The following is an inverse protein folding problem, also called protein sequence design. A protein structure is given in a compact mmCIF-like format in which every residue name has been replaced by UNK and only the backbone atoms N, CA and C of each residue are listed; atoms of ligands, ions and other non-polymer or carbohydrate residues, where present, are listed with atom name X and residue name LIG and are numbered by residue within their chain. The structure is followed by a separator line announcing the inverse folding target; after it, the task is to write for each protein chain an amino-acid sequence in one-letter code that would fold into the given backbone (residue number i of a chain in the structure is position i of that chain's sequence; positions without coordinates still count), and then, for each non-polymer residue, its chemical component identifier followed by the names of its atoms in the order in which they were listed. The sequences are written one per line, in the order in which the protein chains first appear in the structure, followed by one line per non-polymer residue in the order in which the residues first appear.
data_IF_674836436759
#
_entry.id   IF_674836436759
#
_cell.length_a   1.000
_cell.length_b   1.000
_cell.length_c   1.000
_cell.angle_alpha   90.00
_cell.angle_beta   90.00
_cell.angle_gamma   90.00
#
_symmetry.space_group_name_H-M   'P 1'
#
loop_
_entity.id
_entity.type
_entity.pdbx_description
1 polymer ?
#
# COMPACT_ATOMS: atom_id res chain seq x y z
N UNK A 1 14.74 -3.76 18.06
CA UNK A 1 12.93 -3.54 18.51
C UNK A 1 12.50 -3.50 17.15
N UNK A 2 11.65 -4.10 17.05
CA UNK A 2 10.73 -3.99 15.89
C UNK A 2 9.77 -3.24 16.33
N UNK A 3 9.12 -2.39 15.38
CA UNK A 3 7.46 -1.72 15.85
C UNK A 3 7.06 -1.79 14.17
N UNK A 4 5.58 -2.36 15.12
CA UNK A 4 4.15 -2.67 14.31
C UNK A 4 4.07 -1.12 13.75
N UNK A 5 4.13 -1.47 12.23
CA UNK A 5 3.25 -0.68 11.21
C UNK A 5 1.65 -1.25 11.12
N UNK A 6 1.05 0.01 11.36
CA UNK A 6 -0.82 -0.12 11.32
C UNK A 6 -1.42 0.04 9.75
N UNK A 7 -0.79 -1.29 9.41
CA UNK A 7 -1.54 -1.48 8.15
C UNK A 7 -3.53 -1.25 8.11
N UNK A 8 -3.97 -0.28 8.33
CA UNK A 8 -5.18 0.28 8.61
C UNK A 8 -5.83 1.15 8.05
N UNK A 9 -6.85 1.44 7.84
CA UNK A 9 -7.75 1.82 7.40
C UNK A 9 -7.98 3.52 7.68
N UNK A 10 -7.32 3.64 8.39
CA UNK A 10 -6.85 5.27 9.24
C UNK A 10 -6.30 6.09 8.14
N UNK A 11 -5.40 5.54 6.81
CA UNK A 11 -4.63 6.46 6.08
C UNK A 11 -5.60 6.52 4.82
N UNK A 12 -6.05 5.48 4.93
CA UNK A 12 -7.27 5.49 3.59
C UNK A 12 -8.33 6.66 3.75
N UNK A 13 -8.26 6.14 4.99
CA UNK A 13 -9.62 7.50 5.46
C UNK A 13 -9.10 8.84 5.44
N UNK A 14 -8.03 9.34 5.53
CA UNK A 14 -7.34 10.48 5.24
C UNK A 14 -7.34 10.43 3.85
N UNK A 15 -6.61 9.86 3.09
CA UNK A 15 -6.93 10.39 1.38
C UNK A 15 -8.20 10.29 1.12
N UNK A 16 -9.27 9.48 1.70
CA UNK A 16 -10.39 9.68 1.07
C UNK A 16 -10.85 11.09 1.21
N UNK A 17 -11.03 11.39 2.28
CA UNK A 17 -11.35 12.69 3.09
C UNK A 17 -10.97 13.60 2.20
N UNK A 18 -9.15 14.17 1.98
CA UNK A 18 -8.57 14.53 0.94
C UNK A 18 -9.37 14.68 -0.41
N UNK A 19 -9.20 14.12 -0.88
CA UNK A 19 -9.98 13.90 -2.22
C UNK A 19 -11.41 13.95 -2.88
N UNK A 20 -12.37 13.82 -1.13
CA UNK A 20 -13.51 14.07 -0.77
C UNK A 20 -13.24 15.68 -1.50
N UNK A 21 -13.13 16.46 -0.15
CA UNK A 21 -12.81 17.69 -0.45
C UNK A 21 -12.10 18.59 -1.41
N UNK A 22 -11.35 18.11 -1.86
CA UNK A 22 -10.35 18.12 -3.06
C UNK A 22 -10.35 18.21 -4.70
N UNK A 23 -11.14 16.98 -4.59
CA UNK A 23 -11.49 16.64 -6.02
C UNK A 23 -10.47 15.89 -6.35
N UNK A 24 -10.07 15.23 -7.71
CA UNK A 24 -8.65 14.80 -8.41
C UNK A 24 -7.22 15.86 -7.75
N UNK A 25 -6.35 14.83 -7.13
CA UNK A 25 -5.39 15.17 -6.98
C UNK A 25 -3.96 14.53 -7.49
N UNK A 26 -2.66 15.27 -7.83
CA UNK A 26 -1.74 14.25 -7.78
C UNK A 26 -1.03 13.62 -6.76
N UNK A 27 -0.02 12.55 -6.53
CA UNK A 27 0.58 11.85 -5.46
C UNK A 27 1.84 13.21 -5.01
N UNK A 28 2.31 13.74 -5.62
CA UNK A 28 2.68 15.13 -4.70
C UNK A 28 1.86 15.86 -4.02
N UNK A 29 0.83 16.17 -4.26
CA UNK A 29 -0.40 16.83 -3.51
C UNK A 29 -0.95 15.86 -2.59
N UNK A 30 -1.21 15.10 -2.78
CA UNK A 30 -1.81 14.00 -1.58
C UNK A 30 -0.89 13.83 -0.32
N UNK A 31 0.44 13.80 -0.63
CA UNK A 31 1.72 13.82 0.17
C UNK A 31 1.81 14.72 1.16
N UNK A 32 1.19 16.13 0.41
CA UNK A 32 1.74 17.15 1.24
C UNK A 32 0.48 17.75 1.94
N UNK A 33 -0.79 17.55 1.71
CA UNK A 33 -1.74 17.65 2.09
C UNK A 33 -2.25 16.73 3.70
N UNK A 34 -1.64 15.15 3.40
CA UNK A 34 -1.65 14.42 4.17
C UNK A 34 -1.00 13.98 5.28
N UNK A 35 0.63 14.73 4.70
CA UNK A 35 1.41 14.80 5.80
C UNK A 35 2.12 13.26 5.53
N UNK A 36 1.38 11.93 4.74
CA UNK A 36 2.09 10.47 4.89
C UNK A 36 2.79 10.65 4.27
N UNK A 37 3.90 9.56 4.63
CA UNK A 37 4.94 8.77 4.11
C UNK A 37 4.51 8.28 3.02
N UNK A 38 5.55 7.90 1.70
CA UNK A 38 4.90 6.99 0.44
C UNK A 38 4.29 5.96 1.06
N UNK A 39 5.22 5.08 1.97
CA UNK A 39 4.91 3.93 3.05
C UNK A 39 3.07 4.32 3.08
N UNK A 40 3.01 4.87 3.52
CA UNK A 40 1.29 5.31 4.11
C UNK A 40 0.43 5.42 3.27
N UNK A 41 0.58 6.16 2.12
CA UNK A 41 0.27 6.61 0.87
C UNK A 41 -0.11 5.84 -0.06
N UNK A 42 0.90 4.67 -0.20
CA UNK A 42 0.30 3.50 -0.98
C UNK A 42 0.04 2.45 -0.48
N UNK A 43 0.07 1.79 0.34
CA UNK A 43 -1.11 1.40 1.54
C UNK A 43 -1.98 1.53 1.39
N UNK A 44 -2.40 2.96 1.64
CA UNK A 44 -4.01 3.45 1.74
C UNK A 44 -4.59 3.41 0.18
N UNK A 45 -4.12 3.88 -0.75
CA UNK A 45 -4.10 3.28 -2.41
C UNK A 45 -4.74 2.13 -2.30
N UNK A 46 -3.88 0.75 -2.06
CA UNK A 46 -4.43 -0.31 -2.31
C UNK A 46 -5.76 -0.67 -1.28
N UNK A 47 -5.81 0.11 -0.34
CA UNK A 47 -6.60 -0.45 0.72
C UNK A 47 -8.33 0.31 -0.12
N UNK A 48 -8.05 1.71 -0.62
CA UNK A 48 -9.22 1.75 -0.92
C UNK A 48 -9.72 1.46 -2.06
N UNK A 49 -8.29 0.88 -3.19
CA UNK A 49 -8.73 0.19 -4.27
C UNK A 49 -9.38 -0.50 -4.11
N UNK A 50 -9.24 -1.40 -3.17
CA UNK A 50 -10.08 -3.02 -2.59
C UNK A 50 -11.29 -2.86 -2.02
N UNK A 51 -11.66 -1.85 -1.50
CA UNK A 51 -12.73 -1.23 -0.95
C UNK A 51 -13.93 -0.74 -2.63
N UNK A 52 -13.38 -0.49 -3.94
CA UNK A 52 -13.53 0.26 -4.81
C UNK A 52 -13.90 1.32 -4.83
N UNK A 53 -12.68 2.05 -3.69
CA UNK A 53 -13.37 3.63 -3.90
C UNK A 53 -12.67 4.54 -4.13
N UNK A 54 -11.58 4.07 -4.70
CA UNK A 54 -10.74 4.79 -5.90
C UNK A 54 -10.14 4.79 -6.77
N UNK A 55 -9.98 5.35 -7.87
CA UNK A 55 -9.66 5.26 -9.40
C UNK A 55 -8.25 6.08 -9.96
N UNK A 56 -7.27 5.63 -10.82
CA UNK A 56 -6.09 6.53 -11.16
C UNK A 56 -6.89 6.63 -12.67
N UNK A 57 -6.62 8.43 -13.00
CA UNK A 57 -6.89 8.86 -14.34
C UNK A 57 -5.69 10.07 -14.60
N UNK A 58 -4.70 9.16 -15.63
CA UNK A 58 -3.51 10.12 -15.67
C UNK A 58 -2.22 9.73 -14.50
N UNK A 59 -2.17 11.30 -14.11
CA UNK A 59 -1.15 11.31 -12.90
C UNK A 59 -2.03 11.40 -11.42
N UNK A 60 -3.28 11.31 -11.84
CA UNK A 60 -4.10 11.67 -10.30
C UNK A 60 -5.23 10.77 -9.65
N UNK A 61 -5.49 10.56 -8.50
CA UNK A 61 -5.94 9.59 -7.76
C UNK A 61 -7.61 10.38 -7.84
N UNK A 62 -8.63 9.99 -7.74
CA UNK A 62 -10.07 10.37 -7.65
C UNK A 62 -11.06 9.57 -7.04
N UNK A 63 -11.63 9.75 -6.30
CA UNK A 63 -13.05 9.14 -5.93
C UNK A 63 -14.29 8.30 -7.41
N UNK A 64 -14.04 6.89 -6.68
CA UNK A 64 -15.40 6.40 -7.73
C UNK A 64 -14.80 4.81 -7.93
N UNK A 65 -15.48 3.86 -8.41
CA UNK A 65 -15.04 2.92 -8.96
C UNK A 65 -14.01 2.48 -9.37
N UNK A 66 -13.52 1.62 -8.82
CA UNK A 66 -11.75 1.45 -8.83
C UNK A 66 -11.29 0.61 -10.62
N UNK A 67 -10.76 0.96 -11.00
CA UNK A 67 -9.84 0.52 -12.22
C UNK A 67 -9.09 -0.13 -12.13
N UNK A 68 -8.36 -0.19 -10.53
CA UNK A 68 -7.06 -0.51 -10.44
C UNK A 68 -6.98 -2.00 -9.98
N UNK A 69 -8.35 -2.75 -10.07
CA UNK A 69 -8.40 -4.20 -9.85
C UNK A 69 -7.41 -5.01 -10.51
N UNK A 70 -7.12 -5.13 -12.18
CA UNK A 70 -6.84 -5.93 -12.95
C UNK A 70 -4.69 -5.75 -12.74
N UNK A 71 -4.26 -4.64 -12.64
CA UNK A 71 -2.92 -4.55 -11.53
C UNK A 71 -2.85 -4.25 -10.62
N UNK A 72 -3.48 -4.07 -9.81
CA UNK A 72 -2.82 -4.34 -7.97
C UNK A 72 -3.44 -5.37 -7.37
N UNK A 73 -4.74 -6.54 -8.18
CA UNK A 73 -4.97 -7.33 -7.55
C UNK A 73 -3.94 -8.51 -7.79
N UNK A 74 -3.29 -8.12 -9.18
CA UNK A 74 -2.39 -9.31 -9.64
C UNK A 74 -1.13 -9.23 -8.80
N UNK A 75 -0.95 -7.82 -8.38
CA UNK A 75 0.00 -7.33 -8.10
C UNK A 75 0.38 -8.16 -6.39
N UNK A 76 -0.97 -7.50 -5.77
CA UNK A 76 -0.97 -8.76 -4.57
C UNK A 76 -1.05 -10.31 -4.64
N UNK A 77 -1.43 -10.71 -5.48
CA UNK A 77 -0.95 -12.37 -5.58
C UNK A 77 0.03 -12.60 -5.73
N UNK A 78 1.34 -11.84 -6.67
CA UNK A 78 2.63 -12.31 -6.50
C UNK A 78 3.10 -11.58 -4.73
N UNK A 79 2.70 -10.83 -4.39
CA UNK A 79 3.10 -10.71 -3.31
C UNK A 79 2.54 -11.52 -2.23
N UNK A 80 1.32 -11.93 -1.99
CA UNK A 80 0.94 -12.73 -1.36
C UNK A 80 2.19 -14.36 -1.19
N UNK A 81 1.56 -14.81 -2.80
CA UNK A 81 3.07 -15.93 -3.09
C UNK A 81 4.55 -15.63 -2.72
N UNK A 82 5.06 -14.91 -2.86
CA UNK A 82 6.27 -14.47 -2.43
C UNK A 82 6.28 -14.72 -0.69
N UNK A 83 5.28 -13.78 0.03
CA UNK A 83 5.30 -14.14 1.55
C UNK A 83 4.69 -15.27 1.76
N UNK A 84 3.87 -16.72 1.26
CA UNK A 84 3.97 -17.50 1.43
C UNK A 84 4.93 -18.68 1.57
N UNK A 85 5.83 -18.13 0.58
CA UNK A 85 7.26 -18.94 0.29
C UNK A 85 8.17 -18.81 1.15
N UNK A 86 8.56 -17.48 1.40
CA UNK A 86 9.76 -17.02 1.87
C UNK A 86 9.45 -16.59 3.60
N UNK A 87 8.59 -16.42 3.59
CA UNK A 87 7.80 -15.89 5.35
C UNK A 87 8.26 -14.77 5.35
N UNK A 88 8.58 -13.95 6.22
CA UNK A 88 8.81 -12.48 6.93
C UNK A 88 9.88 -12.36 6.09
N UNK A 89 9.82 -11.17 5.18
CA UNK A 89 11.06 -10.18 4.51
C UNK A 89 10.33 -9.11 4.12
N UNK A 90 11.69 -8.44 3.72
CA UNK A 90 11.80 -7.10 4.09
C UNK A 90 11.61 -6.64 2.31
N UNK A 91 10.98 -5.33 2.17
CA UNK A 91 10.66 -4.82 0.89
C UNK A 91 11.18 -4.68 -0.40
N UNK A 92 12.75 -4.75 0.01
CA UNK A 92 13.73 -5.28 -0.93
C UNK A 92 13.62 -6.02 -2.13
N UNK A 93 13.88 -7.17 -1.00
CA UNK A 93 13.84 -8.17 -1.17
C UNK A 93 12.49 -8.73 -1.75
N UNK A 94 11.04 -8.60 -1.16
CA UNK A 94 9.91 -8.59 -2.29
C UNK A 94 9.79 -8.29 -3.19
N UNK A 95 9.97 -6.89 -3.86
CA UNK A 95 10.64 -6.01 -5.28
C UNK A 95 11.47 -6.95 -5.71
N UNK A 96 12.20 -7.17 -5.47
CA UNK A 96 13.22 -8.10 -6.15
C UNK A 96 12.58 -9.73 -6.90
N UNK A 97 12.22 -10.66 -5.42
CA UNK A 97 11.08 -11.48 -5.97
C UNK A 97 9.95 -11.15 -7.14
N UNK A 98 9.30 -10.06 -6.36
CA UNK A 98 7.84 -10.13 -6.83
C UNK A 98 7.93 -9.38 -8.87
N UNK A 99 9.34 -8.87 -8.95
CA UNK A 99 9.99 -8.08 -9.93
C UNK A 99 8.85 -6.85 -9.88
N UNK A 100 8.48 -6.13 -8.99
CA UNK A 100 8.00 -5.10 -8.80
C UNK A 100 8.35 -3.83 -8.13
N UNK A 101 8.27 -2.40 -8.54
CA UNK A 101 8.62 -0.86 -8.01
C UNK A 101 8.25 -1.27 -6.05
N UNK A 102 8.89 -0.25 -5.20
CA UNK A 102 8.22 -0.92 -3.69
C UNK A 102 6.84 -0.16 -3.79
N UNK A 103 7.49 1.34 -4.55
CA UNK A 103 5.51 1.12 -4.67
C UNK A 103 4.17 0.44 -4.92
N UNK A 104 4.58 -0.54 -5.95
CA UNK A 104 3.48 -1.43 -6.13
C UNK A 104 3.37 -2.34 -5.33
N UNK A 105 4.58 -3.01 -4.52
CA UNK A 105 4.76 -3.66 -3.33
C UNK A 105 4.15 -3.06 -2.21
N UNK A 106 4.36 -1.71 -1.98
CA UNK A 106 3.37 -1.10 -0.90
C UNK A 106 1.66 -0.91 -1.24
N UNK A 107 1.54 -0.64 -2.65
CA UNK A 107 -0.02 -1.33 -2.67
C UNK A 107 -0.51 -1.85 -2.98
N UNK A 108 -0.12 -3.08 -3.08
CA UNK A 108 -0.26 -4.82 -2.85
C UNK A 108 -0.27 -4.94 -1.28
N UNK A 109 0.50 -4.84 -0.60
CA UNK A 109 0.23 -4.86 0.68
C UNK A 109 -0.99 -3.91 1.02
N UNK A 110 -0.92 -2.93 1.30
CA UNK A 110 -2.47 -2.01 1.05
C UNK A 110 -3.85 -3.17 0.69
N UNK A 111 -3.80 -3.63 -0.44
CA UNK A 111 -4.54 -4.56 -0.78
C UNK A 111 -4.65 -5.79 0.03
N UNK A 112 -3.85 -6.45 0.12
CA UNK A 112 -3.57 -8.04 1.28
C UNK A 112 -4.10 -7.20 2.63
N UNK A 113 -3.92 -5.92 3.38
CA UNK A 113 -4.31 -5.49 4.61
C UNK A 113 -5.59 -5.26 4.39
N UNK A 114 -6.29 -5.02 3.64
CA UNK A 114 -7.84 -4.98 3.79
C UNK A 114 -8.28 -5.89 3.78
N UNK A 115 -7.52 -7.33 3.15
CA UNK A 115 -8.39 -8.38 3.11
C UNK A 115 -8.17 -9.06 4.67
N UNK A 116 -6.98 -8.85 5.59
CA UNK A 116 -6.74 -9.07 6.55
C UNK A 116 -5.61 -9.88 6.86
N UNK A 117 -5.18 -9.86 5.61
CA UNK A 117 -4.45 -11.03 5.21
C UNK A 117 -2.58 -10.72 5.31
N UNK A 118 -2.31 -9.74 5.82
CA UNK A 118 -0.53 -9.35 6.08
C UNK A 118 -0.53 -8.27 7.31
N UNK A 119 0.63 -8.42 7.78
CA UNK A 119 1.37 -7.21 8.79
C UNK A 119 2.31 -7.11 8.57
N UNK A 120 2.54 -6.23 9.21
CA UNK A 120 4.36 -5.42 8.62
C UNK A 120 4.78 -4.66 9.80
N UNK A 121 6.20 -4.60 9.94
CA UNK A 121 6.62 -3.72 10.92
C UNK A 121 7.99 -3.27 10.60
N UNK A 122 8.86 -2.33 10.98
CA UNK A 122 9.72 -1.11 11.16
C UNK A 122 10.96 -2.14 11.73
N UNK A 123 12.09 -2.68 11.47
CA UNK A 123 13.00 -3.50 11.99
C UNK A 123 14.01 -2.40 12.43
N UNK A 124 14.11 -2.22 13.44
CA UNK A 124 15.85 -1.12 13.27
C UNK A 124 17.33 -2.41 14.05
N UNK A 125 17.38 -3.34 13.19
CA UNK A 125 18.68 -4.21 14.15
C UNK A 125 19.51 -3.95 13.10
N UNK A 126 20.35 -2.93 13.09
CA UNK A 126 21.40 -2.17 12.49
C UNK A 126 21.13 -1.22 11.49
N UNK A 127 20.04 -1.76 10.12
CA UNK A 127 19.97 -0.87 9.44
C UNK A 127 18.18 -0.98 9.43
N UNK A 128 17.83 0.05 9.44
CA UNK A 128 15.72 -0.06 9.15
C UNK A 128 15.59 -0.39 7.75
N UNK A 129 14.56 -1.08 8.58
CA UNK A 129 13.74 -2.19 6.97
C UNK A 129 11.95 -2.16 7.60
N UNK A 130 11.81 -2.28 6.26
CA UNK A 130 10.29 -2.39 6.49
C UNK A 130 10.31 -4.04 5.67
N UNK A 131 9.35 -4.87 6.94
CA UNK A 131 9.43 -6.55 7.27
C UNK A 131 7.77 -6.73 6.89
N UNK A 132 7.34 -7.25 6.07
CA UNK A 132 5.83 -8.24 5.89
C UNK A 132 5.72 -9.11 6.34
N UNK A 133 4.74 -10.32 6.54
CA UNK A 133 4.47 -11.66 6.66
C UNK A 133 2.92 -11.78 6.64
N UNK A 134 2.48 -12.91 6.36
CA UNK A 134 1.14 -13.20 6.04
C UNK A 134 0.68 -13.34 7.45
N UNK A 135 -0.70 -13.48 8.49
CA UNK A 135 -1.35 -13.56 8.86
C UNK A 135 -1.79 -14.87 9.41
#
# INVERSE_FOLDING_TARGET
MSELIPLSGNQAGTIWHVLHDRGPLAESELLALTHLTELQLYTAIGWLARENKIRKENDTYILGETNLVPVIGKDAGKIWRALEIWGEIDVLSLSRLSRLAEHDVFTAIGWLAREGKVEGAISNNGEEKTLFWLK
#
